data_IF_740132411486
#
_entry.id   IF_740132411486
#
_cell.length_a   1.000
_cell.length_b   1.000
_cell.length_c   1.000
_cell.angle_alpha   90.00
_cell.angle_beta   90.00
_cell.angle_gamma   90.00
#
_symmetry.space_group_name_H-M   'P 1'
#
loop_
_entity.id
_entity.type
_entity.pdbx_description
1 polymer ?
#
# COMPACT_ATOMS: atom_id res chain seq x y z
N UNK A 1 19.10 23.44 -26.07
CA UNK A 1 18.30 22.07 -26.83
C UNK A 1 16.66 22.01 -25.59
N UNK A 2 15.62 22.44 -26.07
CA UNK A 2 15.15 22.31 -24.81
C UNK A 2 14.06 21.33 -25.12
N UNK A 3 14.30 20.19 -24.35
CA UNK A 3 13.77 18.82 -24.61
C UNK A 3 12.26 18.38 -24.14
N UNK A 4 11.24 18.76 -25.18
CA UNK A 4 10.25 18.70 -25.36
C UNK A 4 9.75 17.37 -24.89
N UNK A 5 9.00 17.12 -23.58
CA UNK A 5 8.30 15.80 -23.15
C UNK A 5 7.50 15.54 -23.39
N UNK A 6 6.80 13.83 -23.79
CA UNK A 6 6.62 13.35 -24.48
C UNK A 6 4.80 13.64 -24.45
N UNK A 7 4.38 13.53 -25.78
CA UNK A 7 2.80 14.46 -25.78
C UNK A 7 2.26 12.90 -25.41
N UNK A 8 1.60 12.83 -24.69
CA UNK A 8 0.33 11.88 -24.32
C UNK A 8 -0.29 11.26 -26.21
N UNK A 9 -0.88 9.99 -26.35
CA UNK A 9 -1.26 10.04 -27.77
C UNK A 9 -2.80 10.75 -27.72
N UNK A 10 -2.93 11.11 -29.10
CA UNK A 10 -4.41 11.75 -28.98
C UNK A 10 -5.71 10.64 -28.57
N UNK A 11 -6.41 11.22 -27.69
CA UNK A 11 -7.55 9.76 -27.06
C UNK A 11 -8.60 10.27 -28.27
N UNK A 12 -9.66 8.83 -28.89
CA UNK A 12 -10.36 9.07 -29.82
C UNK A 12 -11.77 9.94 -29.59
N UNK A 13 -12.05 10.68 -29.85
CA UNK A 13 -13.46 11.77 -29.93
C UNK A 13 -14.83 11.49 -29.41
N UNK A 14 -14.61 9.97 -29.41
CA UNK A 14 -16.28 9.34 -29.56
C UNK A 14 -16.62 8.75 -28.10
N UNK A 15 -15.51 8.67 -27.05
CA UNK A 15 -15.89 8.27 -25.60
C UNK A 15 -16.62 9.20 -24.61
N UNK A 16 -17.33 9.07 -23.91
CA UNK A 16 -17.65 9.51 -22.68
C UNK A 16 -16.95 10.76 -22.21
N UNK A 17 -17.03 12.09 -21.99
CA UNK A 17 -16.19 13.13 -21.48
C UNK A 17 -15.99 12.31 -20.19
N UNK A 18 -14.30 12.93 -20.34
CA UNK A 18 -13.27 11.97 -19.21
C UNK A 18 -13.50 12.26 -17.92
N UNK A 19 -13.80 11.83 -16.95
CA UNK A 19 -14.20 12.07 -15.52
C UNK A 19 -13.62 13.38 -14.79
N UNK A 20 -14.47 14.18 -14.42
CA UNK A 20 -13.56 15.62 -13.94
C UNK A 20 -13.24 15.30 -12.53
N UNK A 21 -12.18 14.72 -11.67
CA UNK A 21 -12.02 14.84 -10.51
C UNK A 21 -11.56 16.18 -10.17
N UNK A 22 -12.64 16.59 -8.86
CA UNK A 22 -11.83 18.03 -8.36
C UNK A 22 -10.60 17.64 -7.90
N UNK A 23 -9.95 18.83 -7.29
CA UNK A 23 -8.70 19.27 -6.97
C UNK A 23 -8.35 18.77 -5.43
N UNK A 24 -7.65 17.90 -5.02
CA UNK A 24 -7.96 17.64 -3.30
C UNK A 24 -7.62 18.49 -2.99
N UNK A 25 -8.31 18.65 -1.27
CA UNK A 25 -8.04 19.55 -0.59
C UNK A 25 -7.90 19.41 0.93
N UNK A 26 -7.08 18.04 1.09
CA UNK A 26 -7.24 17.12 2.99
C UNK A 26 -5.66 16.29 1.90
N UNK A 27 -4.94 16.21 0.90
CA UNK A 27 -3.15 15.95 1.26
C UNK A 27 -2.54 16.05 2.31
N UNK A 28 -2.25 15.21 3.07
CA UNK A 28 -1.34 15.42 4.26
C UNK A 28 0.21 14.40 4.36
N UNK A 29 0.31 13.07 3.17
CA UNK A 29 1.28 12.54 2.99
C UNK A 29 1.53 12.44 1.57
N UNK A 30 1.11 12.71 0.94
CA UNK A 30 1.27 12.79 -0.46
C UNK A 30 1.55 13.81 -1.25
N UNK A 31 2.37 14.44 -2.01
CA UNK A 31 2.76 15.32 -2.35
C UNK A 31 1.52 16.56 -2.60
N UNK A 32 1.48 17.77 -2.02
CA UNK A 32 0.39 18.87 -2.29
C UNK A 32 0.06 19.35 -3.97
N UNK A 33 0.98 18.76 -4.97
CA UNK A 33 0.76 19.50 -6.16
C UNK A 33 -0.05 18.75 -7.26
N UNK A 34 -0.22 17.10 -6.58
CA UNK A 34 -1.27 16.49 -7.32
C UNK A 34 -2.58 17.05 -8.23
N UNK A 35 -2.80 16.68 -8.81
CA UNK A 35 -4.55 16.79 -9.94
C UNK A 35 -4.87 15.74 -9.18
N UNK A 36 -6.51 16.52 -9.01
CA UNK A 36 -7.50 15.24 -8.52
C UNK A 36 -7.24 13.72 -9.51
N UNK A 37 -6.98 13.53 -10.48
CA UNK A 37 -6.88 12.64 -11.63
C UNK A 37 -5.67 11.58 -11.40
N UNK A 38 -4.73 12.31 -10.42
CA UNK A 38 -3.39 11.64 -9.95
C UNK A 38 -3.75 10.85 -8.78
N UNK A 39 -4.52 11.66 -8.06
CA UNK A 39 -4.92 11.24 -6.38
C UNK A 39 -5.49 10.07 -6.75
N UNK A 40 -6.61 10.04 -7.92
CA UNK A 40 -7.80 9.09 -7.88
C UNK A 40 -6.58 7.51 -8.51
N UNK A 41 -5.89 7.81 -9.50
CA UNK A 41 -5.10 6.67 -9.93
C UNK A 41 -4.09 6.23 -8.20
N UNK A 42 -3.81 7.19 -7.72
CA UNK A 42 -3.43 6.21 -6.43
C UNK A 42 -3.52 5.43 -5.98
N UNK A 43 -5.23 5.77 -5.33
CA UNK A 43 -6.18 5.34 -4.26
C UNK A 43 -6.64 3.69 -5.01
N UNK A 44 -7.11 4.49 -6.28
CA UNK A 44 -6.99 2.74 -7.32
C UNK A 44 -6.40 1.87 -6.82
N UNK A 45 -4.78 1.94 -7.01
CA UNK A 45 -3.72 1.17 -6.77
C UNK A 45 -3.58 0.78 -5.46
N UNK A 46 -4.20 1.69 -4.62
CA UNK A 46 -4.20 1.42 -3.49
C UNK A 46 -5.15 0.31 -2.88
N UNK A 47 -6.32 0.25 -3.71
CA UNK A 47 -7.87 -0.20 -3.19
C UNK A 47 -7.49 -1.81 -3.76
N UNK A 48 -6.51 -1.81 -4.62
CA UNK A 48 -6.04 -2.67 -5.42
C UNK A 48 -4.95 -3.60 -4.30
N UNK A 49 -4.12 -2.41 -3.91
CA UNK A 49 -3.05 -3.13 -3.35
C UNK A 49 -3.86 -4.06 -1.89
N UNK A 50 -4.57 -3.59 -1.22
CA UNK A 50 -5.33 -4.04 -0.15
C UNK A 50 -6.07 -4.22 -0.49
N UNK A 51 -7.00 -5.16 -1.43
CA UNK A 51 -8.07 -5.65 -1.40
C UNK A 51 -9.56 -4.70 -0.80
N UNK A 52 -9.58 -3.65 -1.09
CA UNK A 52 -10.35 -3.06 -0.12
C UNK A 52 -11.24 -1.67 -1.46
N UNK A 53 -12.50 -1.27 -0.57
CA UNK A 53 -13.19 0.01 -1.60
C UNK A 53 -13.06 1.49 -0.93
N UNK A 54 -13.66 2.43 -1.96
CA UNK A 54 -13.22 3.34 -1.22
C UNK A 54 -13.92 3.82 -0.49
N UNK A 55 -15.08 3.54 0.06
CA UNK A 55 -15.76 3.35 1.16
C UNK A 55 -15.18 2.71 2.57
N UNK A 56 -13.59 2.36 2.34
CA UNK A 56 -13.26 1.54 3.67
C UNK A 56 -12.99 2.73 4.50
N UNK A 57 -12.01 4.00 3.48
CA UNK A 57 -11.14 4.58 4.29
C UNK A 57 -11.97 6.06 4.28
N UNK A 58 -13.19 6.27 3.17
CA UNK A 58 -13.49 7.26 3.17
C UNK A 58 -15.07 7.25 3.69
N UNK A 59 -15.59 8.33 4.34
CA UNK A 59 -17.28 8.46 5.07
C UNK A 59 -17.86 8.94 3.59
N UNK A 60 -18.83 8.45 3.82
CA UNK A 60 -20.45 8.91 3.05
C UNK A 60 -20.63 10.91 3.67
N UNK A 61 -21.10 11.43 2.52
CA UNK A 61 -21.62 12.51 2.56
C UNK A 61 -23.12 12.49 3.02
N UNK A 62 -23.90 13.39 3.84
CA UNK A 62 -25.60 12.51 3.46
C UNK A 62 -25.51 13.67 3.02
N UNK A 63 -25.27 14.29 2.88
CA UNK A 63 -25.35 16.44 2.35
C UNK A 63 -25.12 16.56 0.73
N UNK A 64 -24.57 15.19 0.44
CA UNK A 64 -24.06 15.47 -1.36
C UNK A 64 -24.35 13.96 -1.74
N UNK A 65 -25.78 13.90 -2.46
CA UNK A 65 -26.28 12.93 -2.94
C UNK A 65 -25.58 12.67 -4.00
N UNK A 66 -25.59 11.68 -5.02
CA UNK A 66 -25.19 11.49 -6.25
C UNK A 66 -26.12 11.07 -7.40
N UNK A 67 -26.08 11.42 -8.76
CA UNK A 67 -27.14 11.22 -9.51
C UNK A 67 -28.04 9.85 -9.21
N UNK A 68 -27.31 8.93 -8.72
CA UNK A 68 -27.80 7.32 -8.00
C UNK A 68 -28.96 6.96 -6.72
N UNK A 69 -28.97 8.38 -6.21
CA UNK A 69 -29.49 8.63 -4.81
C UNK A 69 -28.94 8.15 -4.08
N UNK A 70 -27.68 7.81 -4.30
CA UNK A 70 -26.75 7.36 -3.10
C UNK A 70 -25.64 8.51 -2.18
N UNK A 71 -25.56 8.61 -0.89
CA UNK A 71 -24.75 9.90 -0.29
C UNK A 71 -22.84 9.37 -1.21
N UNK A 72 -22.47 10.49 -1.93
CA UNK A 72 -21.24 10.95 -2.22
C UNK A 72 -20.39 10.18 -1.13
N UNK A 73 -18.91 10.11 -1.44
CA UNK A 73 -17.93 10.03 -0.40
C UNK A 73 -17.42 11.29 -0.31
N UNK A 74 -16.73 11.91 1.43
CA UNK A 74 -16.08 12.85 1.54
C UNK A 74 -14.72 12.42 1.56
N UNK A 75 -14.45 12.78 0.81
CA UNK A 75 -13.04 12.51 0.81
C UNK A 75 -12.03 13.12 1.69
N UNK A 76 -12.51 14.44 1.72
CA UNK A 76 -11.40 15.05 2.87
C UNK A 76 -11.65 14.47 4.25
N UNK A 77 -12.79 14.02 4.55
CA UNK A 77 -13.22 13.42 5.93
C UNK A 77 -11.93 12.56 6.50
N UNK A 78 -11.64 13.06 7.65
CA UNK A 78 -10.72 12.29 8.63
C UNK A 78 -11.16 11.25 9.74
N UNK A 79 -12.43 11.06 9.81
CA UNK A 79 -12.95 11.01 10.85
C UNK A 79 -12.69 9.47 11.17
N UNK A 80 -12.89 8.65 9.59
CA UNK A 80 -12.01 7.13 9.66
C UNK A 80 -10.92 6.42 10.02
N UNK A 81 -10.85 5.81 11.32
CA UNK A 81 -9.55 5.19 11.55
C UNK A 81 -8.46 4.92 10.41
N UNK A 82 -8.96 4.06 9.22
CA UNK A 82 -8.43 3.26 8.30
C UNK A 82 -7.60 4.58 7.50
N UNK A 83 -8.10 5.52 7.51
CA UNK A 83 -7.44 6.86 6.24
C UNK A 83 -6.02 7.07 7.33
N UNK A 84 -6.22 7.57 8.38
CA UNK A 84 -5.03 7.73 9.32
C UNK A 84 -3.89 6.26 9.59
N UNK A 85 -4.32 5.31 9.50
CA UNK A 85 -3.25 4.20 9.13
C UNK A 85 -2.72 3.90 7.93
N UNK A 86 -3.56 4.16 6.64
CA UNK A 86 -3.28 4.48 5.06
C UNK A 86 -2.23 5.80 5.36
N UNK A 87 -2.16 6.62 5.74
CA UNK A 87 -1.39 7.38 5.43
C UNK A 87 0.19 7.30 6.36
N UNK A 88 -0.25 6.04 7.67
CA UNK A 88 1.10 6.07 8.24
C UNK A 88 2.12 4.90 7.78
N UNK A 89 1.27 3.62 7.54
CA UNK A 89 1.40 2.83 6.73
C UNK A 89 2.24 3.11 5.14
N UNK A 90 1.70 4.76 4.51
CA UNK A 90 2.12 5.30 2.98
C UNK A 90 3.84 5.82 3.88
N UNK A 91 4.12 6.36 4.85
CA UNK A 91 5.04 7.05 5.56
C UNK A 91 6.23 5.78 5.80
N UNK A 92 5.77 4.75 6.64
CA UNK A 92 6.46 3.81 6.48
C UNK A 92 6.93 3.21 5.01
N UNK A 93 6.32 2.56 3.97
CA UNK A 93 6.84 2.44 3.00
C UNK A 93 7.91 3.66 1.95
N UNK A 94 7.64 4.82 2.47
CA UNK A 94 8.57 5.87 1.64
C UNK A 94 9.84 5.87 2.47
N UNK A 95 10.05 5.66 3.85
CA UNK A 95 10.93 5.30 4.38
C UNK A 95 11.36 4.80 4.39
N UNK A 96 11.22 3.04 4.30
CA UNK A 96 11.81 1.49 3.44
C UNK A 96 12.32 1.78 1.88
N UNK A 97 11.84 2.52 1.57
CA UNK A 97 12.04 2.61 -0.05
C UNK A 97 13.31 4.22 -0.25
N UNK A 98 13.13 5.14 0.84
CA UNK A 98 14.80 5.89 0.59
C UNK A 98 15.66 5.80 1.53
N UNK A 99 15.61 4.77 2.72
CA UNK A 99 16.49 4.80 3.63
C UNK A 99 16.97 2.99 3.53
N UNK A 100 16.23 2.22 2.93
CA UNK A 100 16.69 1.09 2.92
C UNK A 100 17.16 0.35 1.56
N UNK A 101 15.34 0.29 0.88
CA UNK A 101 15.72 -0.07 -0.64
C UNK A 101 16.52 0.40 -1.66
N UNK A 102 16.91 1.90 -1.70
CA UNK A 102 17.95 2.84 -2.86
C UNK A 102 19.23 2.04 -2.19
N UNK A 103 19.89 1.42 -1.26
CA UNK A 103 20.82 1.14 -0.68
C UNK A 103 21.12 -0.13 -1.76
N UNK A 104 20.34 -1.02 -1.91
CA UNK A 104 20.07 -2.05 -3.04
C UNK A 104 20.77 -2.41 -4.35
N UNK A 105 21.72 -2.85 -5.02
CA UNK A 105 21.66 -2.59 -6.51
C UNK A 105 20.84 -3.68 -6.86
N UNK A 106 20.01 -2.99 -7.91
CA UNK A 106 18.42 -3.38 -8.52
C UNK A 106 17.30 -3.65 -7.72
N UNK A 107 17.59 -3.04 -6.88
CA UNK A 107 15.84 -3.38 -6.53
C UNK A 107 14.82 -2.46 -6.99
N UNK A 108 14.02 -3.36 -6.69
CA UNK A 108 12.54 -2.60 -6.76
C UNK A 108 11.63 -1.74 -5.72
N UNK A 109 11.44 -0.88 -5.87
CA UNK A 109 10.90 -0.20 -4.87
C UNK A 109 9.57 -1.05 -3.92
N UNK A 110 9.53 -1.29 -2.34
CA UNK A 110 8.26 -1.76 -1.96
C UNK A 110 7.17 -0.81 -2.49
N UNK A 111 6.04 -1.39 -2.34
CA UNK A 111 4.78 -1.33 -2.60
C UNK A 111 4.10 -1.73 -1.72
N UNK A 112 2.96 -0.70 -1.37
CA UNK A 112 1.08 -1.53 -0.11
C UNK A 112 1.29 -2.52 -0.67
N UNK A 113 1.26 -3.32 -1.74
CA UNK A 113 0.86 -4.87 -2.13
C UNK A 113 2.01 -5.69 -2.25
N UNK A 114 3.33 -4.90 -2.29
CA UNK A 114 4.47 -5.93 -1.71
C UNK A 114 4.21 -6.46 -0.60
N UNK A 115 3.50 -6.35 0.52
CA UNK A 115 3.27 -6.86 1.86
C UNK A 115 1.81 -7.38 2.11
N UNK A 116 0.83 -6.45 1.68
CA UNK A 116 -1.09 -6.69 1.79
C UNK A 116 -1.26 -7.64 0.28
N UNK A 117 -0.60 -7.68 -0.70
CA UNK A 117 -1.11 -8.48 -1.58
C UNK A 117 -2.47 -8.68 -1.88
N UNK A 118 -3.62 -7.57 -1.83
CA UNK A 118 -4.79 -7.55 -1.82
C UNK A 118 -5.62 -7.85 -0.82
N UNK A 119 -4.94 -7.72 0.43
CA UNK A 119 -5.46 -8.29 1.66
C UNK A 119 -5.53 -7.16 2.76
N UNK A 120 -6.15 -6.34 3.32
CA UNK A 120 -6.21 -5.48 4.63
C UNK A 120 -5.14 -5.62 5.63
N UNK A 121 -5.69 -6.87 6.11
CA UNK A 121 -4.28 -7.52 6.75
C UNK A 121 -3.34 -8.31 6.38
N UNK A 122 -2.13 -8.28 5.99
CA UNK A 122 -1.35 -9.36 5.21
C UNK A 122 -1.24 -10.73 6.21
N UNK A 123 -1.58 -11.57 5.59
CA UNK A 123 -1.80 -12.50 5.47
C UNK A 123 0.00 -13.28 6.07
N UNK A 124 0.13 -14.10 7.10
CA UNK A 124 1.22 -14.99 7.23
C UNK A 124 2.07 -15.58 6.12
N UNK A 125 3.46 -16.03 5.84
CA UNK A 125 3.76 -16.33 4.95
C UNK A 125 3.56 -17.91 5.20
N UNK A 126 3.22 -18.83 4.49
CA UNK A 126 3.16 -20.00 4.51
C UNK A 126 4.37 -20.58 3.66
N UNK A 127 5.35 -20.94 4.46
CA UNK A 127 6.55 -22.10 3.63
C UNK A 127 5.58 -23.06 2.76
N UNK A 128 5.48 -23.40 1.37
CA UNK A 128 5.46 -24.55 0.63
C UNK A 128 6.17 -25.79 1.30
N UNK A 129 5.31 -27.22 1.09
CA UNK A 129 6.02 -28.27 1.63
C UNK A 129 7.07 -28.53 0.73
N UNK A 130 8.33 -28.62 0.79
CA UNK A 130 9.32 -28.69 -0.04
C UNK A 130 8.95 -30.17 -0.94
N UNK A 131 8.64 -29.88 -2.38
CA UNK A 131 8.23 -30.72 -3.48
C UNK A 131 9.78 -31.42 -3.72
N UNK A 132 11.37 -31.19 -3.59
CA UNK A 132 12.18 -31.37 -3.49
C UNK A 132 12.64 -32.50 -2.53
N UNK A 133 11.77 -34.05 -2.86
CA UNK A 133 12.77 -35.44 -1.90
C UNK A 133 14.11 -35.38 -2.63
N UNK A 134 14.81 -34.85 -1.90
CA UNK A 134 16.07 -34.46 -2.66
C UNK A 134 16.63 -36.16 -1.60
N UNK A 135 16.81 -37.12 -1.66
CA UNK A 135 17.27 -37.89 -1.13
C UNK A 135 18.95 -38.02 -0.79
N UNK A 136 18.70 -36.85 0.01
CA UNK A 136 19.98 -36.68 0.87
C UNK A 136 20.41 -37.55 1.95
N UNK A 137 20.35 -38.61 1.83
CA UNK A 137 20.59 -39.83 2.99
C UNK A 137 22.29 -39.82 3.34
N UNK A 138 21.95 -38.66 4.11
CA UNK A 138 23.54 -38.08 4.65
C UNK A 138 23.28 -38.33 6.31
N UNK A 139 23.68 -38.74 7.13
CA UNK A 139 23.50 -39.43 8.68
C UNK A 139 23.34 -37.97 9.15
N UNK A 140 21.67 -37.67 9.77
CA UNK A 140 21.58 -36.42 9.96
C UNK A 140 22.59 -36.41 11.73
N UNK A 141 23.10 -35.32 11.86
CA UNK A 141 23.68 -34.91 12.88
C UNK A 141 23.12 -35.01 14.37
N UNK A 142 23.45 -35.59 15.27
CA UNK A 142 22.58 -35.67 16.63
C UNK A 142 21.57 -34.18 17.00
N UNK A 143 20.73 -33.85 16.95
CA UNK A 143 20.32 -32.92 17.73
C UNK A 143 20.83 -32.68 18.81
N UNK A 144 21.55 -31.59 19.44
CA UNK A 144 21.98 -31.34 20.91
C UNK A 144 20.63 -30.91 21.95
N UNK A 145 20.62 -30.96 22.76
CA UNK A 145 19.31 -30.86 23.85
C UNK A 145 18.74 -29.30 23.28
N UNK A 146 17.58 -29.24 22.76
CA UNK A 146 16.14 -28.22 22.46
C UNK A 146 16.60 -27.03 23.29
N UNK A 147 17.28 -26.26 23.54
CA UNK A 147 17.21 -24.92 24.48
C UNK A 147 16.02 -24.36 24.75
N UNK A 148 15.34 -24.49 25.76
CA UNK A 148 14.39 -24.16 26.72
C UNK A 148 13.79 -22.40 26.06
N UNK A 149 12.87 -22.14 25.88
CA UNK A 149 12.68 -20.20 25.56
C UNK A 149 12.90 -19.86 26.54
N UNK A 150 13.57 -18.50 26.23
CA UNK A 150 13.89 -17.75 27.38
C UNK A 150 12.84 -17.41 28.60
N UNK A 151 12.48 -17.35 29.59
CA UNK A 151 11.65 -16.56 30.62
C UNK A 151 10.98 -15.38 29.71
N UNK A 152 9.58 -15.09 29.77
CA UNK A 152 8.74 -14.39 29.15
C UNK A 152 9.02 -13.35 30.94
N UNK A 153 9.74 -11.75 29.71
CA UNK A 153 9.77 -10.73 31.21
C UNK A 153 10.95 -10.15 30.86
N UNK A 154 11.92 -10.57 30.09
CA UNK A 154 13.29 -9.03 30.11
C UNK A 154 12.65 -8.01 29.58
N UNK A 155 12.42 -7.22 30.09
CA UNK A 155 12.39 -5.31 29.21
C UNK A 155 13.02 -4.91 27.87
N UNK A 156 12.48 -4.48 27.15
CA UNK A 156 13.10 -4.07 25.81
C UNK A 156 14.55 -3.59 26.09
N UNK A 157 15.59 -3.51 25.33
CA UNK A 157 17.02 -2.35 25.54
C UNK A 157 16.11 -1.01 24.88
N UNK A 158 16.16 0.20 25.49
CA UNK A 158 16.04 1.78 25.21
C UNK A 158 17.08 2.09 24.12
N UNK A 159 16.54 3.14 23.18
CA UNK A 159 17.89 3.58 22.06
C UNK A 159 18.66 4.34 23.16
N UNK A 160 19.47 5.01 22.87
CA UNK A 160 20.41 5.47 23.23
C UNK A 160 20.40 6.79 22.72
#
# INVERSE_FOLDING_TARGET
MVAQAPQAPPQPADGPPPRAYPAPTNLKVLPKNLSGQQVHEIMERWEGSLGVHCSTCHTADPNNIGPNGRPRLNFADDSKAQKATARLMYKMTEDINGNYVIMVENSTPVTCGTCHRGHLDPEPFVIPPDEHDHDHEGPRPAQGPSQAPPPAGAPAPQPR
#
